data_IF_545994726824
#
_entry.id   IF_545994726824
#
_cell.length_a   1.000
_cell.length_b   1.000
_cell.length_c   1.000
_cell.angle_alpha   90.00
_cell.angle_beta   90.00
_cell.angle_gamma   90.00
#
_symmetry.space_group_name_H-M   'P 1'
#
loop_
_entity.id
_entity.type
_entity.pdbx_description
1 polymer ?
#
# COMPACT_ATOMS: atom_id res chain seq x y z
N UNK A 1 32.29 25.38 -14.77
CA UNK A 1 32.63 24.19 -14.01
C UNK A 1 31.66 22.90 -14.54
N UNK A 2 32.38 21.92 -15.10
CA UNK A 2 32.27 20.79 -15.76
C UNK A 2 32.28 19.76 -14.43
N UNK A 3 31.13 19.84 -13.63
CA UNK A 3 30.94 18.40 -12.72
C UNK A 3 31.38 17.50 -13.52
N UNK A 4 32.57 16.61 -12.46
CA UNK A 4 33.34 15.46 -12.71
C UNK A 4 32.14 14.50 -13.11
N UNK A 5 30.93 14.17 -13.82
CA UNK A 5 30.18 13.34 -14.18
C UNK A 5 30.72 11.46 -14.19
N UNK A 6 31.63 11.28 -14.57
CA UNK A 6 32.15 10.20 -13.99
C UNK A 6 32.27 9.36 -12.46
N UNK A 7 32.97 10.50 -11.82
CA UNK A 7 32.69 10.19 -10.29
C UNK A 7 31.58 10.20 -9.67
N UNK A 8 30.81 10.94 -10.12
CA UNK A 8 28.80 11.16 -9.59
C UNK A 8 28.47 9.79 -10.31
N UNK A 9 28.42 9.26 -11.44
CA UNK A 9 27.90 8.06 -11.94
C UNK A 9 28.57 7.09 -11.05
N UNK A 10 29.89 6.63 -11.31
CA UNK A 10 30.18 6.12 -10.09
C UNK A 10 29.89 5.71 -8.78
N UNK A 11 29.68 7.16 -7.88
CA UNK A 11 29.09 6.91 -7.22
C UNK A 11 27.64 6.43 -6.82
N UNK A 12 26.84 6.92 -7.68
CA UNK A 12 25.44 6.84 -8.20
C UNK A 12 25.46 4.77 -8.21
N UNK A 13 26.29 4.61 -8.75
CA UNK A 13 26.46 2.95 -9.67
C UNK A 13 27.02 2.15 -8.14
N UNK A 14 27.61 2.45 -7.47
CA UNK A 14 27.92 2.17 -6.05
C UNK A 14 26.76 2.47 -5.00
N UNK A 15 25.84 2.95 -4.84
CA UNK A 15 24.74 3.29 -4.01
C UNK A 15 23.93 2.67 -4.47
N UNK A 16 23.65 2.12 -5.75
CA UNK A 16 22.58 1.39 -6.54
C UNK A 16 22.91 -0.21 -6.24
N UNK A 17 24.18 0.03 -6.62
CA UNK A 17 24.51 -1.66 -6.28
C UNK A 17 24.64 -1.71 -4.89
N UNK A 18 24.57 -1.08 -3.61
CA UNK A 18 24.54 -1.56 -2.41
C UNK A 18 22.95 -1.46 -1.89
N UNK A 19 21.95 -0.97 -2.80
CA UNK A 19 20.60 -1.33 -2.28
C UNK A 19 19.99 -2.34 -2.81
N UNK A 20 20.08 -2.99 -4.33
CA UNK A 20 20.01 -3.91 -4.94
C UNK A 20 20.45 -5.43 -4.33
N UNK A 21 21.43 -4.90 -4.12
CA UNK A 21 22.62 -6.05 -3.49
C UNK A 21 21.63 -7.36 -2.65
N UNK A 22 21.24 -7.15 -1.54
CA UNK A 22 20.47 -7.74 -0.83
C UNK A 22 19.05 -8.67 -1.37
N UNK A 23 18.56 -7.87 -2.64
CA UNK A 23 17.66 -8.33 -3.52
C UNK A 23 17.86 -9.13 -4.23
N UNK A 24 19.18 -8.88 -5.13
CA UNK A 24 19.94 -9.80 -5.77
C UNK A 24 19.70 -11.35 -5.21
N UNK A 25 20.25 -11.15 -4.16
CA UNK A 25 20.62 -12.05 -2.86
C UNK A 25 19.30 -13.08 -2.97
N UNK A 26 18.19 -12.59 -2.66
CA UNK A 26 16.92 -13.09 -2.65
C UNK A 26 16.47 -13.86 -3.38
N UNK A 27 16.69 -13.36 -5.11
CA UNK A 27 16.44 -13.55 -6.03
C UNK A 27 17.06 -15.03 -6.29
N UNK A 28 18.52 -14.99 -5.83
CA UNK A 28 19.56 -15.90 -6.00
C UNK A 28 18.89 -17.02 -5.02
N UNK A 29 19.02 -16.67 -3.77
CA UNK A 29 18.77 -18.01 -3.09
C UNK A 29 17.25 -18.38 -2.96
N UNK A 30 16.38 -17.75 -3.68
CA UNK A 30 15.35 -18.40 -3.90
C UNK A 30 15.31 -19.63 -5.43
N UNK A 31 16.31 -19.72 -5.88
CA UNK A 31 16.50 -20.72 -6.77
C UNK A 31 17.42 -22.11 -6.09
N UNK A 32 17.57 -21.88 -4.65
CA UNK A 32 18.66 -22.72 -3.99
C UNK A 32 17.93 -24.00 -3.81
N UNK A 33 18.75 -25.34 -3.79
CA UNK A 33 17.85 -26.71 -3.35
C UNK A 33 18.16 -26.95 -2.20
N UNK A 34 19.55 -26.04 -1.66
CA UNK A 34 19.28 -26.67 -0.14
C UNK A 34 18.17 -26.39 0.89
N UNK A 35 17.78 -26.67 1.84
CA UNK A 35 16.64 -26.23 2.98
C UNK A 35 16.85 -25.13 3.65
N UNK A 36 18.24 -24.60 3.63
CA UNK A 36 18.78 -23.75 4.03
C UNK A 36 19.97 -22.51 3.65
N UNK A 37 19.80 -21.42 3.70
CA UNK A 37 20.19 -20.20 3.06
C UNK A 37 21.69 -19.78 3.22
N UNK A 38 22.54 -21.08 4.00
CA UNK A 38 23.80 -20.65 4.24
C UNK A 38 24.67 -21.64 3.42
N UNK A 39 23.84 -22.52 2.73
CA UNK A 39 24.75 -23.38 1.91
C UNK A 39 24.32 -23.69 0.59
N UNK A 40 24.66 -23.23 -0.34
CA UNK A 40 24.29 -23.30 -1.87
C UNK A 40 24.62 -24.81 -2.37
N UNK A 41 23.12 -25.34 -2.55
CA UNK A 41 23.13 -26.98 -2.92
C UNK A 41 22.88 -27.29 -4.14
N UNK A 42 22.82 -26.04 -5.27
CA UNK A 42 22.50 -25.85 -6.30
C UNK A 42 21.35 -25.43 -7.34
N UNK A 43 21.09 -25.26 -8.37
CA UNK A 43 19.74 -24.73 -8.85
C UNK A 43 18.71 -25.66 -9.19
N UNK A 44 17.38 -24.95 -8.08
CA UNK A 44 16.57 -26.00 -8.37
C UNK A 44 15.24 -24.73 -8.82
N UNK A 45 13.48 -25.40 -9.13
CA UNK A 45 12.58 -24.60 -9.20
C UNK A 45 11.81 -25.23 -7.95
N UNK A 46 12.31 -26.01 -7.81
CA UNK A 46 11.70 -27.29 -5.71
C UNK A 46 10.55 -26.25 -4.98
N UNK A 47 10.93 -24.76 -4.62
CA UNK A 47 10.58 -23.65 -3.73
C UNK A 47 9.27 -23.24 -4.45
N UNK A 48 9.46 -22.95 -5.69
CA UNK A 48 8.32 -22.61 -6.26
C UNK A 48 6.91 -23.51 -6.66
N UNK A 49 7.30 -24.79 -6.90
CA UNK A 49 6.61 -26.16 -6.63
C UNK A 49 5.59 -25.64 -5.94
N UNK A 50 6.21 -26.56 -4.05
CA UNK A 50 6.26 -26.44 -3.12
C UNK A 50 5.28 -24.99 -2.41
N UNK A 51 5.38 -23.66 -3.11
CA UNK A 51 4.82 -22.72 -2.90
C UNK A 51 3.24 -22.71 -3.40
N UNK A 52 3.39 -23.46 -4.88
CA UNK A 52 1.84 -23.18 -5.51
C UNK A 52 1.05 -24.30 -4.87
N UNK A 53 1.77 -25.06 -3.76
CA UNK A 53 0.81 -26.32 -2.98
C UNK A 53 0.62 -25.96 -1.82
N UNK A 54 1.14 -24.88 -1.37
CA UNK A 54 0.58 -24.48 -0.04
C UNK A 54 -0.47 -24.22 0.06
N UNK A 55 -1.69 -24.19 0.66
CA UNK A 55 -3.05 -23.72 0.50
C UNK A 55 -2.81 -22.65 2.06
N UNK A 56 -1.84 -22.95 3.13
CA UNK A 56 -2.26 -22.00 3.86
C UNK A 56 -1.38 -20.38 3.46
N UNK A 57 -0.50 -20.71 2.65
CA UNK A 57 0.29 -19.65 1.67
C UNK A 57 -0.76 -18.68 0.86
N UNK A 58 -1.37 -19.42 -0.01
CA UNK A 58 -2.43 -19.34 -0.52
C UNK A 58 -3.81 -18.44 -0.14
N UNK A 59 -4.05 -19.20 0.92
CA UNK A 59 -5.20 -18.42 1.88
C UNK A 59 -4.60 -17.45 2.68
N UNK A 60 -3.44 -17.54 2.82
CA UNK A 60 -2.40 -16.14 3.71
C UNK A 60 -2.70 -14.63 2.76
N UNK A 61 -2.37 -15.38 1.06
CA UNK A 61 -2.12 -14.41 0.14
C UNK A 61 -3.65 -14.07 -0.58
N UNK A 62 -4.62 -14.79 -0.53
CA UNK A 62 -5.88 -14.23 -0.52
C UNK A 62 -6.37 -13.21 0.27
N UNK A 63 -6.07 -13.66 1.64
CA UNK A 63 -6.83 -12.53 2.79
C UNK A 63 -6.25 -11.07 2.75
N UNK A 64 -4.42 -11.40 2.10
CA UNK A 64 -4.06 -10.10 2.18
C UNK A 64 -4.45 -8.69 0.93
N UNK A 65 -5.03 -10.14 -0.40
CA UNK A 65 -5.30 -8.57 -1.24
C UNK A 65 -7.13 -8.75 -1.10
N UNK A 66 -7.96 -9.34 -0.22
CA UNK A 66 -8.91 -8.92 -0.02
C UNK A 66 -9.01 -7.54 1.49
N UNK A 67 -8.11 -7.95 2.70
CA UNK A 67 -7.94 -7.13 3.09
C UNK A 67 -7.13 -5.33 2.52
N UNK A 68 -5.94 -5.60 1.64
CA UNK A 68 -6.03 -4.46 0.96
C UNK A 68 -7.03 -4.06 -0.03
N UNK A 69 -7.30 -4.64 -0.73
CA UNK A 69 -8.60 -4.39 -1.94
C UNK A 69 -10.01 -3.20 -0.73
N UNK A 70 -10.22 -4.00 0.10
CA UNK A 70 -11.10 -3.81 0.21
C UNK A 70 -11.23 -2.65 1.83
N UNK A 71 -9.96 -2.30 2.08
CA UNK A 71 -9.33 -1.07 3.07
C UNK A 71 -9.00 0.22 2.32
N UNK A 72 -8.43 -0.37 0.67
CA UNK A 72 -8.03 0.85 0.02
C UNK A 72 -9.05 1.33 -0.57
N UNK A 73 -10.27 0.92 -0.95
CA UNK A 73 -11.46 1.21 -1.47
C UNK A 73 -12.53 1.65 -0.89
N UNK A 74 -12.25 1.74 0.74
CA UNK A 74 -13.13 2.65 1.79
C UNK A 74 -12.23 3.74 2.10
N UNK A 75 -11.13 3.64 2.43
CA UNK A 75 -9.98 4.69 2.32
C UNK A 75 -10.19 5.75 1.35
N UNK A 76 -10.23 5.35 -0.06
CA UNK A 76 -10.56 6.01 -1.24
C UNK A 76 -11.91 6.89 -1.32
N UNK A 77 -13.02 6.04 -0.84
CA UNK A 77 -13.79 6.95 -0.21
C UNK A 77 -14.05 8.36 0.49
N UNK A 78 -13.47 7.74 1.51
CA UNK A 78 -13.78 8.21 3.00
C UNK A 78 -12.72 9.66 2.65
N UNK A 79 -11.49 9.03 2.01
CA UNK A 79 -10.29 10.27 2.00
C UNK A 79 -10.70 11.03 0.96
N UNK A 80 -10.84 10.69 -0.39
CA UNK A 80 -11.52 11.93 -1.08
C UNK A 80 -12.84 12.59 -0.95
N UNK A 81 -13.64 12.15 -0.27
CA UNK A 81 -15.26 12.89 0.41
C UNK A 81 -14.49 13.97 1.69
N UNK A 82 -13.62 13.19 2.50
CA UNK A 82 -13.26 14.34 3.46
C UNK A 82 -12.45 15.43 2.91
N UNK A 83 -11.28 15.07 1.61
CA UNK A 83 -10.58 16.17 1.24
C UNK A 83 -11.28 17.14 0.18
N UNK A 84 -12.50 16.89 -0.50
CA UNK A 84 -13.17 17.85 -1.12
C UNK A 84 -14.05 18.39 -0.12
N UNK A 85 -14.69 17.70 1.05
CA UNK A 85 -15.71 18.36 1.98
C UNK A 85 -14.79 19.31 2.80
N UNK A 86 -13.37 19.16 2.90
CA UNK A 86 -12.53 19.86 3.52
C UNK A 86 -12.39 21.31 2.90
N UNK A 87 -12.24 20.89 1.50
CA UNK A 87 -11.50 21.86 0.64
C UNK A 87 -12.85 22.86 0.48
N UNK A 88 -14.12 22.21 0.35
CA UNK A 88 -15.28 23.72 0.14
C UNK A 88 -16.15 23.96 1.69
N UNK A 89 -15.63 23.48 2.33
CA UNK A 89 -15.76 24.01 3.96
C UNK A 89 -15.19 25.03 4.56
N UNK A 90 -15.99 25.94 4.72
CA UNK A 90 -15.82 27.10 5.60
C UNK A 90 -15.95 27.18 7.03
N UNK A 91 -15.49 26.03 7.33
CA UNK A 91 -15.68 25.78 9.21
C UNK A 91 -14.29 25.80 9.81
N UNK A 92 -14.33 26.79 10.79
CA UNK A 92 -13.07 27.29 11.58
C UNK A 92 -12.09 26.57 12.39
N UNK A 93 -12.68 25.15 12.36
CA UNK A 93 -11.70 23.70 12.47
C UNK A 93 -11.61 23.02 11.70
N UNK A 94 -11.68 23.19 10.55
CA UNK A 94 -10.80 22.61 9.20
C UNK A 94 -9.76 22.31 9.36
N UNK A 95 -8.77 22.90 9.89
CA UNK A 95 -7.40 22.79 10.09
C UNK A 95 -7.28 21.74 11.31
N UNK A 96 -7.81 21.74 12.24
CA UNK A 96 -7.95 20.91 13.33
C UNK A 96 -8.35 19.46 12.82
N UNK A 97 -9.78 19.45 12.35
CA UNK A 97 -10.08 17.93 11.34
C UNK A 97 -8.79 17.16 10.27
N UNK A 98 -7.79 18.28 9.50
CA UNK A 98 -7.14 17.73 8.55
C UNK A 98 -6.15 17.64 9.57
N UNK A 99 -5.55 18.08 11.27
CA UNK A 99 -4.17 17.76 11.89
C UNK A 99 -4.88 15.95 12.05
N UNK A 100 -5.91 15.70 12.71
CA UNK A 100 -6.42 15.05 13.38
C UNK A 100 -6.66 13.73 12.48
N UNK A 101 -6.89 13.96 11.14
CA UNK A 101 -6.64 12.78 9.86
C UNK A 101 -5.43 12.34 9.28
N UNK A 102 -4.49 13.39 9.75
CA UNK A 102 -3.06 12.82 9.36
C UNK A 102 -2.15 12.13 10.76
N UNK A 103 -3.20 12.13 11.70
CA UNK A 103 -2.54 11.66 13.51
C UNK A 103 -1.61 10.28 12.80
N UNK A 104 -2.79 9.02 11.94
CA UNK A 104 -2.51 7.87 11.85
C UNK A 104 -1.00 7.39 11.45
N UNK A 105 -0.25 8.30 10.53
CA UNK A 105 0.96 8.80 9.72
C UNK A 105 2.16 8.83 10.74
N UNK A 106 1.46 9.77 12.10
CA UNK A 106 2.48 10.15 12.85
C UNK A 106 2.88 9.54 13.83
N UNK A 107 1.31 8.60 14.31
CA UNK A 107 2.06 7.56 15.67
C UNK A 107 2.73 6.19 14.96
N UNK A 108 3.79 6.05 15.68
CA UNK A 108 4.18 4.68 15.59
C UNK A 108 3.40 3.56 15.29
N UNK A 109 3.33 2.68 14.41
CA UNK A 109 2.50 1.54 14.07
C UNK A 109 1.95 0.65 15.45
N UNK A 110 3.33 0.41 15.93
CA UNK A 110 2.79 -0.26 17.45
C UNK A 110 2.01 0.21 18.09
N UNK A 111 1.88 1.53 18.77
CA UNK A 111 1.24 2.03 19.19
C UNK A 111 -0.66 2.50 18.93
N UNK A 112 -0.57 2.50 17.40
CA UNK A 112 -1.38 2.44 16.79
C UNK A 112 -2.41 1.47 16.89
N UNK A 113 -1.94 -0.15 16.71
CA UNK A 113 -1.95 -1.40 16.45
C UNK A 113 -2.60 -1.56 17.81
N UNK A 114 -1.73 -0.94 19.28
CA UNK A 114 -2.49 -1.76 20.16
C UNK A 114 -3.79 -0.93 20.53
N UNK A 115 -3.57 0.74 20.13
CA UNK A 115 -4.89 1.75 20.47
C UNK A 115 -5.78 1.06 19.36
N UNK A 116 -5.66 0.32 18.57
CA UNK A 116 -7.08 -0.24 17.88
C UNK A 116 -7.25 -1.52 18.64
N UNK A 117 -6.45 -2.58 19.14
CA UNK A 117 -6.33 -3.49 19.95
C UNK A 117 -7.52 -3.05 21.18
N UNK A 118 -7.13 -2.36 21.74
CA UNK A 118 -8.07 -1.78 23.06
C UNK A 118 -9.34 -1.20 22.37
N UNK A 119 -9.42 -1.04 21.36
CA UNK A 119 -10.54 -0.39 21.44
C UNK A 119 -11.53 -0.94 20.59
N UNK A 120 -10.95 -2.38 19.97
CA UNK A 120 -12.32 -3.26 19.42
C UNK A 120 -12.13 -4.28 20.81
N UNK A 121 -11.27 -3.93 21.62
CA UNK A 121 -11.49 -5.10 23.00
C UNK A 121 -12.77 -4.54 23.50
N UNK A 122 -12.74 -3.23 23.67
CA UNK A 122 -13.36 -2.15 24.99
C UNK A 122 -15.30 -2.46 23.63
N UNK A 123 -15.16 -2.57 22.48
CA UNK A 123 -16.10 -2.21 21.62
C UNK A 123 -16.94 -4.13 21.68
N UNK A 124 -16.31 -4.87 22.55
CA UNK A 124 -16.35 -6.47 22.04
C UNK A 124 -16.72 -7.00 20.76
N UNK A 125 -15.73 -6.10 19.59
CA UNK A 125 -15.77 -6.68 18.20
C UNK A 125 -15.07 -7.89 17.86
N UNK A 126 -15.22 -9.11 17.57
CA UNK A 126 -14.46 -10.31 17.12
C UNK A 126 -13.41 -9.83 16.51
N UNK A 127 -12.24 -10.12 17.19
CA UNK A 127 -10.92 -9.86 16.04
C UNK A 127 -11.19 -10.86 15.10
N UNK A 128 -11.10 -9.86 13.44
CA UNK A 128 -10.27 -10.49 12.61
C UNK A 128 -10.57 -10.03 11.09
N UNK A 129 -11.26 -10.54 10.03
CA UNK A 129 -11.38 -9.28 8.68
C UNK A 129 -11.99 -8.49 8.83
N UNK A 130 -13.17 -8.35 9.50
CA UNK A 130 -13.31 -6.85 9.77
C UNK A 130 -12.91 -5.66 10.61
N UNK A 131 -12.27 -6.41 11.31
CA UNK A 131 -11.06 -5.63 12.70
C UNK A 131 -10.06 -4.97 11.89
N UNK A 132 -9.50 -5.52 10.98
CA UNK A 132 -8.63 -5.30 10.30
C UNK A 132 -9.08 -4.59 8.73
N UNK A 133 -10.06 -4.89 8.51
CA UNK A 133 -10.30 -3.74 7.32
C UNK A 133 -10.73 -2.13 8.10
N UNK A 134 -11.40 -2.50 9.20
CA UNK A 134 -11.60 -0.61 9.93
C UNK A 134 -9.79 -0.02 10.08
N UNK A 135 -9.21 -0.97 10.82
CA UNK A 135 -7.84 -0.62 10.93
C UNK A 135 -7.12 0.05 9.80
N UNK A 136 -6.54 -0.98 8.90
CA UNK A 136 -6.22 -0.81 7.52
C UNK A 136 -6.73 0.57 7.40
N UNK A 137 -8.18 0.77 6.63
CA UNK A 137 -8.64 2.04 6.13
C UNK A 137 -8.13 3.13 6.71
N UNK A 138 -8.66 3.05 8.45
CA UNK A 138 -8.14 4.85 9.37
C UNK A 138 -6.86 4.70 9.10
N UNK A 139 -5.81 3.72 8.87
CA UNK A 139 -4.05 4.30 8.76
C UNK A 139 -4.15 4.73 7.01
N UNK A 140 -4.82 4.23 6.20
CA UNK A 140 -5.21 4.09 4.77
C UNK A 140 -5.38 5.42 4.23
N UNK A 141 -6.28 6.60 4.72
CA UNK A 141 -7.44 7.46 4.80
C UNK A 141 -6.63 8.96 4.40
N UNK A 142 -5.60 9.27 5.24
CA UNK A 142 -4.63 10.08 5.11
C UNK A 142 -3.40 10.07 3.96
N UNK A 143 -2.63 8.77 3.16
CA UNK A 143 -2.51 8.48 2.04
C UNK A 143 -3.69 9.45 1.30
N UNK A 144 -4.59 9.00 0.71
CA UNK A 144 -5.28 9.46 -0.27
C UNK A 144 -5.67 10.78 -0.22
N UNK A 145 -6.05 11.49 1.06
CA UNK A 145 -6.38 12.48 1.47
C UNK A 145 -5.41 13.41 0.98
N UNK A 146 -4.11 13.25 1.57
CA UNK A 146 -3.10 14.07 0.91
C UNK A 146 -3.17 14.24 -0.37
N UNK A 147 -3.37 13.07 -1.41
CA UNK A 147 -3.09 12.90 -2.81
C UNK A 147 -4.00 13.59 -3.20
N UNK A 148 -5.28 13.82 -2.84
CA UNK A 148 -6.43 14.13 -2.84
C UNK A 148 -6.47 16.09 -2.96
N UNK A 149 -6.52 16.27 -1.95
CA UNK A 149 -5.99 17.13 -1.75
C UNK A 149 -5.09 18.17 -2.40
N UNK A 150 -3.60 17.37 -2.63
CA UNK A 150 -2.79 18.38 -3.59
C UNK A 150 -3.11 18.46 -5.36
N UNK A 151 -4.10 17.50 -5.14
CA UNK A 151 -5.10 17.56 -6.52
C UNK A 151 -5.68 18.86 -6.63
N UNK A 152 -6.57 18.88 -5.96
CA UNK A 152 -7.49 19.88 -5.95
C UNK A 152 -6.72 21.49 -5.63
N UNK A 153 -5.48 21.67 -5.21
CA UNK A 153 -4.92 23.04 -4.70
C UNK A 153 -4.99 23.34 -6.02
N UNK A 154 -4.60 22.30 -7.34
CA UNK A 154 -4.02 22.21 -8.54
C UNK A 154 -5.14 22.84 -9.33
N UNK A 155 -6.21 22.51 -9.06
CA UNK A 155 -7.63 22.49 -10.07
C UNK A 155 -8.43 24.12 -10.11
N UNK A 156 -8.50 24.54 -11.27
CA UNK A 156 -8.82 25.46 -11.54
C UNK A 156 -10.54 25.68 -10.94
N UNK A 157 -11.00 26.26 -10.09
CA UNK A 157 -12.53 26.62 -9.45
C UNK A 157 -13.51 26.69 -10.75
N UNK A 158 -12.94 27.46 -11.53
CA UNK A 158 -14.22 27.84 -12.15
C UNK A 158 -14.84 26.73 -13.48
N UNK A 159 -13.80 25.78 -13.70
CA UNK A 159 -14.64 24.69 -14.20
C UNK A 159 -15.42 24.13 -13.65
N UNK A 160 -15.96 23.91 -12.04
CA UNK A 160 -17.22 23.41 -11.41
C UNK A 160 -18.01 24.79 -11.68
N UNK A 161 -17.82 26.00 -11.54
CA UNK A 161 -18.85 27.10 -11.40
C UNK A 161 -18.77 27.02 -13.35
N UNK A 162 -18.79 27.19 -14.42
CA UNK A 162 -18.85 26.73 -15.56
C UNK A 162 -19.88 25.82 -16.08
N UNK A 163 -20.39 24.28 -15.05
CA UNK A 163 -20.76 23.63 -15.07
C UNK A 163 -22.04 23.81 -14.75
N UNK A 164 -22.10 24.62 -13.24
CA UNK A 164 -23.39 25.05 -13.11
C UNK A 164 -23.79 25.99 -13.39
N UNK A 165 -23.20 27.05 -14.23
CA UNK A 165 -23.94 28.05 -15.26
C UNK A 165 -24.60 27.37 -16.18
N UNK A 166 -24.05 26.06 -16.69
CA UNK A 166 -24.77 25.52 -17.52
C UNK A 166 -25.51 24.55 -17.43
N UNK A 167 -26.21 24.79 -15.65
CA UNK A 167 -27.39 24.37 -15.09
C UNK A 167 -26.96 22.82 -14.94
N UNK A 168 -25.48 22.13 -14.74
CA UNK A 168 -25.49 21.41 -13.64
C UNK A 168 -25.71 21.43 -12.06
N UNK A 169 -26.68 20.51 -11.36
CA UNK A 169 -26.76 20.16 -10.07
C UNK A 169 -25.39 20.52 -9.30
N UNK A 170 -25.08 20.61 -8.46
CA UNK A 170 -23.39 20.26 -7.23
C UNK A 170 -23.22 19.24 -7.31
N UNK A 171 -23.94 18.09 -7.47
CA UNK A 171 -23.51 16.30 -7.55
C UNK A 171 -23.16 16.24 -8.64
N UNK A 172 -23.92 16.70 -9.81
CA UNK A 172 -23.23 16.68 -11.23
C UNK A 172 -22.27 16.89 -11.48
N UNK A 173 -21.97 18.04 -11.35
CA UNK A 173 -20.46 19.07 -11.73
C UNK A 173 -19.56 18.01 -10.73
N UNK A 174 -19.97 17.44 -9.72
CA UNK A 174 -18.66 16.83 -8.77
C UNK A 174 -18.80 15.66 -9.46
N UNK A 175 -19.41 14.68 -10.03
CA UNK A 175 -19.02 13.46 -10.85
C UNK A 175 -18.75 13.72 -12.30
N UNK A 176 -19.56 14.51 -12.89
CA UNK A 176 -18.85 14.40 -14.30
C UNK A 176 -17.68 15.86 -14.42
N UNK A 177 -17.24 16.44 -13.82
CA UNK A 177 -16.24 17.36 -13.87
C UNK A 177 -14.67 17.30 -12.98
N UNK A 178 -15.28 17.68 -11.52
CA UNK A 178 -14.66 17.25 -10.33
C UNK A 178 -13.82 15.86 -10.16
N UNK A 179 -14.49 14.91 -9.92
CA UNK A 179 -14.28 13.56 -9.35
C UNK A 179 -13.44 12.69 -10.94
N UNK A 180 -13.63 12.74 -12.20
CA UNK A 180 -12.31 12.83 -13.00
C UNK A 180 -11.27 13.16 -13.21
N UNK A 181 -11.18 15.18 -12.61
CA UNK A 181 -10.36 15.60 -12.81
C UNK A 181 -9.43 14.98 -11.49
N UNK A 182 -9.79 14.36 -10.24
CA UNK A 182 -9.32 14.20 -9.00
C UNK A 182 -8.78 12.67 -9.16
N UNK A 183 -9.05 11.83 -10.26
CA UNK A 183 -8.77 10.22 -10.37
C UNK A 183 -7.55 10.01 -10.07
N UNK A 184 -6.55 10.74 -11.33
CA UNK A 184 -4.78 10.76 -10.87
C UNK A 184 -4.15 10.46 -9.56
N UNK A 185 -5.31 11.60 -8.66
CA UNK A 185 -4.42 12.03 -7.13
C UNK A 185 -5.44 10.68 -6.38
N UNK A 186 -6.29 10.01 -6.46
CA UNK A 186 -7.13 9.04 -5.85
C UNK A 186 -6.20 7.90 -6.29
N UNK A 187 -6.01 7.39 -7.73
CA UNK A 187 -5.10 6.55 -8.13
C UNK A 187 -3.73 6.60 -6.89
N UNK A 188 -3.17 7.48 -7.41
CA UNK A 188 -2.14 7.86 -6.82
C UNK A 188 -2.04 7.36 -5.39
N UNK A 189 -2.96 7.82 -4.36
CA UNK A 189 -3.33 8.02 -3.36
C UNK A 189 -3.39 6.09 -2.71
N UNK A 190 -4.29 5.91 -3.78
CA UNK A 190 -4.60 4.35 -3.52
C UNK A 190 -3.85 3.02 -3.62
N UNK A 191 -2.80 3.25 -4.44
CA UNK A 191 -1.77 2.58 -4.61
C UNK A 191 -0.79 2.42 -3.70
N UNK A 192 -0.55 4.00 -3.14
CA UNK A 192 0.15 4.27 -1.70
C UNK A 192 -0.57 3.21 -1.07
N UNK A 193 -1.51 3.73 -0.15
CA UNK A 193 -2.92 3.18 0.44
C UNK A 193 -2.80 1.24 0.49
N UNK A 194 -2.79 0.85 -0.74
CA UNK A 194 -2.23 -0.67 -1.19
C UNK A 194 -1.24 -1.25 -0.69
N UNK A 195 -0.16 -0.67 -1.08
CA UNK A 195 1.17 -1.12 -0.91
C UNK A 195 1.48 -1.08 0.65
N UNK A 196 1.19 -0.11 1.49
CA UNK A 196 0.91 0.24 2.44
C UNK A 196 0.19 -1.05 3.58
N UNK A 197 -1.04 -1.09 3.02
CA UNK A 197 -2.02 -2.58 3.68
C UNK A 197 -1.67 -3.58 3.44
N UNK A 198 -0.68 -3.57 2.01
CA UNK A 198 0.12 -5.03 2.22
C UNK A 198 1.29 -5.67 2.71
N UNK A 199 1.92 -4.77 3.12
CA UNK A 199 3.49 -5.19 3.97
C UNK A 199 3.01 -4.57 5.37
N UNK A 200 1.75 -4.05 5.79
CA UNK A 200 1.12 -4.16 7.29
C UNK A 200 1.89 -5.75 8.19
N UNK A 201 2.62 -5.25 8.96
CA UNK A 201 2.92 -6.82 10.08
C UNK A 201 1.88 -6.15 11.29
N UNK A 202 2.65 -4.86 11.47
CA UNK A 202 2.65 -4.55 13.15
C UNK A 202 1.19 -4.11 13.30
N UNK A 203 0.86 -3.82 12.91
CA UNK A 203 -1.15 -3.18 12.81
C UNK A 203 -2.14 -4.51 12.65
N UNK A 204 -1.36 -5.72 12.00
CA UNK A 204 -2.09 -6.44 11.72
C UNK A 204 -2.09 -7.70 12.73
N UNK A 205 -1.16 -7.59 13.38
CA UNK A 205 -0.79 -8.59 14.62
C UNK A 205 -1.43 -8.29 15.38
N UNK A 206 -2.19 -7.15 15.90
CA UNK A 206 -3.07 -6.71 17.17
C UNK A 206 -4.49 -6.87 16.67
N UNK A 207 -4.70 -6.70 15.83
CA UNK A 207 -6.16 -6.64 15.06
C UNK A 207 -6.48 -7.83 14.73
N UNK A 208 -5.63 -8.91 14.23
CA UNK A 208 -5.75 -10.19 13.55
C UNK A 208 -7.04 -11.29 14.50
N UNK A 209 -7.68 -12.15 14.11
CA UNK A 209 -8.34 -13.36 14.50
C UNK A 209 -7.24 -14.54 14.34
N UNK A 210 -7.88 -15.64 15.59
CA UNK A 210 -7.17 -16.34 15.96
C UNK A 210 -6.73 -17.42 14.81
N UNK A 211 -7.46 -17.49 13.20
CA UNK A 211 -7.99 -18.20 12.58
C UNK A 211 -7.72 -17.35 10.67
N UNK A 212 -7.30 -16.36 11.14
CA UNK A 212 -6.91 -15.71 9.63
C UNK A 212 -5.57 -15.03 9.95
N UNK A 213 -5.10 -15.54 8.61
CA UNK A 213 -3.47 -15.19 8.37
C UNK A 213 -3.57 -14.25 7.47
N UNK A 214 -2.58 -12.82 7.42
CA UNK A 214 -2.10 -12.33 6.19
C UNK A 214 -0.88 -13.21 5.78
N UNK A 215 -0.47 -12.46 4.61
CA UNK A 215 0.79 -12.93 3.94
C UNK A 215 1.97 -12.16 4.45
N UNK A 216 2.03 -10.57 4.78
CA UNK A 216 2.95 -10.61 6.00
C UNK A 216 2.92 -11.20 7.07
N UNK A 217 2.18 -11.44 8.04
CA UNK A 217 2.06 -11.94 9.68
C UNK A 217 2.36 -13.62 9.29
N UNK A 218 2.60 -14.28 8.04
CA UNK A 218 2.71 -15.75 7.82
C UNK A 218 4.42 -15.51 7.19
N UNK A 219 4.68 -14.60 6.25
CA UNK A 219 6.15 -14.41 6.54
C UNK A 219 6.93 -14.53 7.85
N UNK A 220 6.52 -13.12 8.61
CA UNK A 220 7.16 -12.76 9.90
C UNK A 220 7.42 -14.29 10.52
N UNK A 221 5.86 -15.04 10.58
CA UNK A 221 5.87 -16.19 11.84
C UNK A 221 7.21 -16.93 11.22
N UNK A 222 7.26 -17.33 9.99
CA UNK A 222 8.27 -17.74 9.53
C UNK A 222 9.48 -17.89 9.51
N UNK A 223 9.43 -16.67 9.45
CA UNK A 223 11.46 -15.51 9.59
C UNK A 223 11.77 -15.60 10.93
N UNK A 224 10.98 -16.03 12.10
CA UNK A 224 11.45 -16.46 13.70
C UNK A 224 11.88 -17.76 13.95
N UNK A 225 11.74 -18.58 12.52
CA UNK A 225 12.59 -19.67 12.70
C UNK A 225 13.99 -19.90 11.60
N UNK A 226 13.99 -18.96 11.40
CA UNK A 226 15.29 -18.66 9.83
C UNK A 226 14.26 -18.30 8.70
N UNK A 227 15.18 -17.65 7.90
CA UNK A 227 15.06 -17.59 6.39
C UNK A 227 15.30 -18.90 5.68
N UNK A 228 14.77 -19.47 4.80
CA UNK A 228 14.08 -20.30 4.12
C UNK A 228 14.31 -20.08 2.90
N UNK A 229 14.87 -20.76 1.82
CA UNK A 229 13.99 -20.30 0.50
C UNK A 229 13.33 -20.42 -0.32
N UNK A 230 12.30 -20.77 0.18
CA UNK A 230 11.06 -20.84 0.21
C UNK A 230 10.16 -18.95 0.61
N UNK A 231 10.44 -18.78 1.54
CA UNK A 231 10.38 -17.67 1.65
C UNK A 231 11.15 -16.59 0.83
N UNK A 232 12.20 -16.88 0.28
CA UNK A 232 12.85 -16.27 -0.69
C UNK A 232 12.54 -16.10 -2.27
N UNK A 233 11.76 -17.13 -2.67
CA UNK A 233 10.87 -17.80 -3.71
C UNK A 233 9.72 -16.90 -3.45
N UNK A 234 8.69 -16.69 -2.23
CA UNK A 234 7.82 -15.79 -2.04
C UNK A 234 8.25 -14.54 -2.41
N UNK A 235 9.58 -14.15 -1.90
CA UNK A 235 9.63 -12.47 -1.84
C UNK A 235 9.78 -12.04 -3.78
N UNK A 236 10.03 -13.30 -4.18
CA UNK A 236 10.59 -13.18 -5.73
C UNK A 236 9.73 -13.23 -6.55
N UNK A 237 8.34 -14.00 -6.83
CA UNK A 237 7.26 -13.82 -7.24
C UNK A 237 6.57 -12.30 -6.58
N UNK A 238 6.53 -11.94 -5.65
CA UNK A 238 5.69 -11.05 -5.67
C UNK A 238 6.66 -9.96 -5.73
N UNK A 239 8.16 -9.69 -5.83
CA UNK A 239 8.86 -8.45 -6.43
C UNK A 239 8.39 -8.67 -7.98
N UNK A 240 8.49 -10.07 -8.46
CA UNK A 240 8.02 -10.45 -10.23
C UNK A 240 6.64 -9.65 -10.25
N UNK A 241 5.96 -9.38 -9.73
CA UNK A 241 4.32 -9.15 -9.53
C UNK A 241 4.38 -7.92 -9.48
N UNK A 242 4.94 -7.17 -8.97
CA UNK A 242 4.74 -5.76 -8.50
C UNK A 242 5.78 -5.23 -9.64
N UNK A 243 6.95 -6.04 -10.33
CA UNK A 243 7.78 -5.15 -11.39
C UNK A 243 6.62 -5.43 -12.77
N UNK A 244 5.63 -6.40 -12.86
CA UNK A 244 4.87 -6.59 -13.93
C UNK A 244 3.80 -5.45 -13.96
N UNK A 245 3.06 -5.51 -13.11
CA UNK A 245 2.38 -4.60 -12.63
C UNK A 245 3.06 -3.10 -12.94
N UNK A 246 3.88 -2.51 -12.58
CA UNK A 246 4.49 -1.49 -12.47
C UNK A 246 4.79 -1.45 -14.28
N UNK A 247 5.06 -2.32 -15.17
CA UNK A 247 5.65 -2.53 -15.90
C UNK A 247 4.26 -2.35 -17.63
N UNK A 248 3.40 -3.05 -17.35
CA UNK A 248 2.13 -2.84 -17.66
C UNK A 248 1.47 -1.45 -17.88
N UNK A 249 1.04 -0.86 -16.64
CA UNK A 249 1.38 0.17 -16.02
C UNK A 249 1.74 1.46 -17.10
N UNK A 250 2.84 1.57 -17.13
CA UNK A 250 3.96 1.81 -18.15
C UNK A 250 3.72 2.04 -19.71
N UNK A 251 3.52 0.73 -20.04
CA UNK A 251 3.24 0.54 -21.54
C UNK A 251 1.63 1.24 -21.89
N UNK A 252 0.53 1.04 -20.88
CA UNK A 252 -0.70 1.39 -21.46
C UNK A 252 -0.62 3.13 -21.65
N UNK A 253 0.50 3.94 -20.38
CA UNK A 253 0.24 5.00 -20.44
C UNK A 253 1.11 5.93 -21.50
N UNK A 254 1.97 4.99 -22.14
CA UNK A 254 3.24 5.25 -23.36
C UNK A 254 1.89 5.30 -24.62
N UNK A 255 0.76 4.10 -24.56
CA UNK A 255 -0.25 3.99 -25.62
C UNK A 255 -1.34 5.47 -25.56
N UNK A 256 -1.29 5.66 -24.24
CA UNK A 256 -2.39 6.98 -24.20
C UNK A 256 -1.80 8.11 -23.96
N UNK A 257 -0.37 8.49 -24.56
CA UNK A 257 0.04 9.91 -25.23
C UNK A 257 0.49 9.36 -26.56
#
# INVERSE_FOLDING_TARGET
>A
MKKNTKWSNLYMGLILLFLYLPIFFVILYSFNESRTTAIWGGFSMKWYEELSRDRDLLEALGNSLVLGVASCVTAAVIGTLGAVGMARSHLKTKGLVEYVARLPIMIPEIILGMVFMAFFSLLNLPFGMVTLVIAHTAFCIPYILMNVKTRLVGMDPSLEEAARDLGASSGRAFVDIVLPLLMPGILSGALLAFAMSLDDVVISIFVNGPRLNTLPIKVYTQMKFGVTPEINALCTLMLGATLLVLAVWMIVKKVHR
#
